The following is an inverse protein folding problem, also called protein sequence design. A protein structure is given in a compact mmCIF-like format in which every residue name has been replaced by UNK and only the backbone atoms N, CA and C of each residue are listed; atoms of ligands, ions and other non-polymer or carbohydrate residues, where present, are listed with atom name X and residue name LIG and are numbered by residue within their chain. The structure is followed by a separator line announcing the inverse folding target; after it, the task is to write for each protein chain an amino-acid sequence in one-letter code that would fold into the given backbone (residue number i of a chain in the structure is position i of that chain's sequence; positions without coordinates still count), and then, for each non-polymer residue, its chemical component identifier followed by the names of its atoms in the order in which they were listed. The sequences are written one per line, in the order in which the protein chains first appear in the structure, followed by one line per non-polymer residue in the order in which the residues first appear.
data_IF_735170902321
#
_entry.id   IF_735170902321
#
_cell.length_a   1.000
_cell.length_b   1.000
_cell.length_c   1.000
_cell.angle_alpha   90.00
_cell.angle_beta   90.00
_cell.angle_gamma   90.00
#
_symmetry.space_group_name_H-M   'P 1'
#
loop_
_entity.id
_entity.type
_entity.pdbx_description
1 polymer ?
#
# COMPACT_ATOMS: atom_id res chain seq x y z
N UNK A 1 -0.35 -12.13 -28.72
CA UNK A 1 0.54 -11.42 -27.81
C UNK A 1 -0.89 -10.69 -26.86
N UNK A 2 -0.69 -10.63 -26.12
CA UNK A 2 -1.86 -10.70 -24.92
C UNK A 2 -1.49 -9.20 -24.37
N UNK A 3 -2.44 -8.20 -25.25
CA UNK A 3 -2.25 -6.62 -24.60
C UNK A 3 -2.25 -6.84 -23.17
N UNK A 4 -1.55 -6.60 -22.03
CA UNK A 4 -1.51 -6.48 -20.50
C UNK A 4 -2.23 -5.11 -20.62
N UNK A 5 -3.41 -5.14 -19.81
CA UNK A 5 -4.04 -3.62 -19.80
C UNK A 5 -3.46 -3.07 -18.48
N UNK A 6 -3.95 -1.23 -18.57
CA UNK A 6 -3.32 -0.88 -17.37
C UNK A 6 -3.61 -1.03 -16.35
N UNK A 7 -4.97 -1.84 -15.70
CA UNK A 7 -5.47 -2.38 -14.81
C UNK A 7 -4.93 -3.64 -14.21
N UNK A 8 -4.03 -4.26 -15.11
CA UNK A 8 -3.63 -5.81 -14.76
C UNK A 8 -2.02 -5.31 -14.29
N UNK A 9 -1.24 -4.32 -14.96
CA UNK A 9 -0.30 -4.30 -14.49
C UNK A 9 -0.27 -3.51 -13.15
N UNK A 10 -1.31 -2.16 -13.25
CA UNK A 10 -1.36 -1.94 -11.51
C UNK A 10 -1.44 -3.04 -10.50
N UNK A 11 -2.30 -3.51 -10.52
CA UNK A 11 -2.39 -4.93 -9.78
C UNK A 11 -1.51 -6.01 -9.66
N UNK A 12 -0.04 -5.98 -10.25
CA UNK A 12 0.72 -7.12 -10.23
C UNK A 12 1.72 -5.81 -9.77
N UNK A 13 2.11 -4.37 -9.68
CA UNK A 13 2.80 -3.48 -9.11
C UNK A 13 2.01 -3.43 -7.27
N UNK A 14 0.97 -3.76 -7.21
CA UNK A 14 0.37 -3.95 -5.82
C UNK A 14 0.69 -4.83 -5.39
N UNK A 15 0.40 -5.98 -5.97
CA UNK A 15 0.49 -7.35 -5.29
C UNK A 15 2.20 -7.47 -4.86
N UNK A 16 3.10 -6.86 -5.98
CA UNK A 16 4.69 -7.10 -5.80
C UNK A 16 4.98 -6.31 -4.31
N UNK A 17 4.05 -4.53 -4.30
CA UNK A 17 4.18 -4.10 -3.04
C UNK A 17 4.04 -4.57 -1.70
N UNK A 18 2.88 -5.53 -1.38
CA UNK A 18 2.33 -6.36 -0.82
C UNK A 18 3.51 -7.43 -0.57
N UNK A 19 4.12 -7.79 -1.35
CA UNK A 19 4.61 -9.12 -1.19
C UNK A 19 6.27 -8.22 -0.54
N UNK A 20 6.67 -7.10 -1.17
CA UNK A 20 8.09 -6.60 -0.68
C UNK A 20 8.04 -6.17 1.13
N UNK A 21 6.46 -5.92 1.13
CA UNK A 21 6.14 -5.45 2.73
C UNK A 21 6.22 -6.86 3.39
N UNK A 22 5.82 -7.67 3.02
CA UNK A 22 5.64 -9.19 4.25
C UNK A 22 7.17 -9.74 3.93
N UNK A 23 8.27 -9.86 3.03
CA UNK A 23 9.26 -9.97 2.70
C UNK A 23 10.13 -9.13 3.58
N UNK A 24 10.07 -7.95 3.65
CA UNK A 24 11.03 -6.57 4.22
C UNK A 24 12.04 -6.29 3.37
N UNK A 25 11.47 -6.73 1.78
CA UNK A 25 12.10 -5.77 0.72
C UNK A 25 12.16 -4.69 0.64
N UNK A 26 12.59 -3.83 1.03
CA UNK A 26 12.73 -1.97 1.14
C UNK A 26 13.37 -1.75 -0.03
N UNK A 27 13.98 -2.14 -0.64
CA UNK A 27 14.38 -1.78 -2.32
C UNK A 27 13.42 -1.95 -2.88
N UNK A 28 12.62 -2.72 -3.45
CA UNK A 28 11.57 -2.83 -3.64
C UNK A 28 10.10 -1.93 -3.66
N UNK A 29 10.04 -1.80 -2.11
CA UNK A 29 9.13 -0.82 -1.75
C UNK A 29 9.87 0.62 -2.47
N UNK A 30 10.56 0.99 -2.03
CA UNK A 30 11.35 2.07 -2.54
C UNK A 30 11.35 2.94 -4.25
N UNK A 31 11.13 1.66 -5.34
CA UNK A 31 10.96 1.21 -6.17
C UNK A 31 9.45 1.64 -6.80
N UNK A 32 8.41 0.79 -5.73
CA UNK A 32 7.27 1.07 -6.12
C UNK A 32 6.51 2.65 -5.72
N UNK A 33 7.50 2.94 -5.03
CA UNK A 33 6.87 4.38 -4.15
C UNK A 33 7.66 5.75 -5.35
N UNK A 34 6.69 6.67 -5.14
CA UNK A 34 6.42 7.99 -5.67
C UNK A 34 7.42 8.42 -4.89
N UNK A 35 8.47 9.69 -5.55
CA UNK A 35 9.33 10.45 -4.55
C UNK A 35 8.22 11.14 -3.81
N UNK A 36 7.47 11.57 -4.34
CA UNK A 36 6.37 12.75 -3.62
C UNK A 36 5.09 12.06 -2.83
N UNK A 37 5.13 10.75 -2.81
CA UNK A 37 3.76 10.08 -2.13
C UNK A 37 3.92 10.52 -0.98
N UNK A 38 2.51 10.56 -0.64
CA UNK A 38 1.81 10.93 0.46
C UNK A 38 0.54 9.88 1.34
N UNK A 39 1.09 9.89 2.44
CA UNK A 39 0.07 9.02 3.30
C UNK A 39 -0.81 9.47 3.92
N UNK A 40 -1.97 9.37 3.79
CA UNK A 40 -3.78 10.42 4.52
C UNK A 40 -4.22 8.80 5.15
N UNK A 41 -4.50 9.40 6.35
CA UNK A 41 -5.32 8.71 7.55
C UNK A 41 -6.01 9.68 8.14
N UNK A 42 -7.17 9.02 8.01
CA UNK A 42 -8.77 9.49 8.67
C UNK A 42 -8.58 10.90 8.00
N UNK A 43 -8.82 11.08 6.65
CA UNK A 43 -8.85 12.29 5.94
C UNK A 43 -7.95 13.36 5.92
N UNK A 44 -6.78 13.27 7.26
CA UNK A 44 -5.35 13.79 7.05
C UNK A 44 -4.19 13.94 7.12
N UNK A 45 -3.61 14.27 6.09
CA UNK A 45 -2.02 14.25 5.84
C UNK A 45 -0.90 13.63 6.52
N UNK A 46 -0.95 12.06 6.88
CA UNK A 46 0.19 12.03 8.16
C UNK A 46 1.72 11.67 7.66
N UNK A 47 1.97 11.49 6.38
CA UNK A 47 3.47 11.76 5.92
C UNK A 47 3.61 11.92 4.41
N UNK A 48 4.42 12.93 4.10
CA UNK A 48 5.16 12.96 2.55
C UNK A 48 5.99 12.67 2.52
N UNK A 49 6.47 12.35 1.44
CA UNK A 49 7.74 11.77 0.82
C UNK A 49 7.98 10.59 1.12
N UNK A 50 8.62 10.07 0.15
CA UNK A 50 9.14 8.59 -0.39
C UNK A 50 10.17 8.64 1.68
N UNK A 51 11.39 9.47 1.59
CA UNK A 51 12.52 9.38 2.10
C UNK A 51 12.10 9.98 3.42
N UNK A 52 10.36 10.37 4.05
CA UNK A 52 10.47 10.50 5.49
C UNK A 52 9.70 9.11 5.92
N UNK A 53 8.86 8.39 4.31
CA UNK A 53 7.96 7.65 5.14
C UNK A 53 9.33 6.24 4.80
N UNK A 54 10.09 5.93 4.10
CA UNK A 54 10.61 4.82 4.21
C UNK A 54 11.02 4.47 5.61
N UNK A 55 11.90 5.12 6.94
CA UNK A 55 12.30 4.98 8.13
C UNK A 55 11.34 4.19 8.85
N UNK A 56 9.89 4.34 8.34
CA UNK A 56 8.95 3.97 9.23
C UNK A 56 8.27 2.35 8.52
N UNK A 57 8.83 1.28 7.78
CA UNK A 57 8.28 0.51 7.26
C UNK A 57 9.89 -0.22 8.14
N UNK A 58 11.09 0.29 8.25
CA UNK A 58 11.80 -0.28 8.89
C UNK A 58 11.70 -0.71 10.40
N UNK A 59 10.99 0.24 11.50
CA UNK A 59 10.49 -0.14 12.26
C UNK A 59 9.18 -0.80 12.26
N UNK A 60 8.20 -0.95 11.22
CA UNK A 60 7.61 -2.16 11.27
C UNK A 60 7.97 -3.86 11.27
N UNK A 61 8.80 -3.64 10.25
CA UNK A 61 9.44 -4.75 10.07
C UNK A 61 10.52 -5.13 11.02
N UNK A 62 10.97 -4.47 12.08
CA UNK A 62 11.10 -4.89 13.46
C UNK A 62 10.73 -5.69 14.53
N UNK A 63 9.60 -4.97 14.08
CA UNK A 63 8.82 -5.57 15.36
C UNK A 63 7.36 -6.89 14.46
N UNK A 64 8.20 -7.34 13.56
CA UNK A 64 7.50 -8.52 12.41
C UNK A 64 6.26 -8.01 12.01
N UNK A 65 5.86 -7.03 11.68
CA UNK A 65 4.34 -6.49 10.94
C UNK A 65 4.12 -7.29 9.95
N UNK A 66 2.91 -7.88 9.18
CA UNK A 66 2.60 -8.52 8.10
C UNK A 66 1.53 -8.05 8.06
N UNK A 67 0.92 -8.09 6.02
CA UNK A 67 -0.27 -7.18 6.04
C UNK A 67 -0.97 -8.91 4.97
N UNK A 68 -2.27 -8.74 5.22
CA UNK A 68 -2.81 -9.84 4.18
C UNK A 68 -4.20 -8.85 3.65
N UNK A 69 -4.04 -9.22 2.75
CA UNK A 69 -5.36 -8.64 1.67
C UNK A 69 -6.43 -9.28 2.12
N UNK A 70 -8.04 -8.93 2.60
CA UNK A 70 -8.82 -9.76 3.22
C UNK A 70 -10.24 -9.61 2.09
N UNK A 71 -9.89 -8.44 1.19
CA UNK A 71 -10.95 -7.86 0.90
C UNK A 71 -10.51 -7.24 -0.39
N UNK A 72 -11.24 -7.49 -1.69
CA UNK A 72 -10.18 -6.63 -3.17
C UNK A 72 -9.50 -7.43 -3.72
N UNK A 73 -8.50 -6.82 -4.36
CA UNK A 73 -8.76 -5.49 -4.99
C UNK A 73 -9.61 -5.28 -5.44
N UNK A 74 -10.29 -4.27 -5.91
CA UNK A 74 -10.90 -3.46 -6.63
C UNK A 74 -10.09 -2.01 -7.32
N UNK A 75 -10.55 -2.45 -9.23
CA UNK A 75 -9.24 -1.26 -10.02
C UNK A 75 -9.94 -0.12 -10.23
N UNK A 76 -10.26 0.79 -10.21
CA UNK A 76 -10.79 2.07 -10.76
C UNK A 76 -9.99 2.84 -11.56
N UNK A 77 -9.76 2.60 -12.64
CA UNK A 77 -9.37 3.48 -13.85
C UNK A 77 -9.41 5.16 -14.06
N UNK A 78 -9.29 5.87 -13.77
CA UNK A 78 -9.45 7.12 -13.35
C UNK A 78 -8.34 7.91 -15.37
N UNK A 79 -8.01 7.08 -15.66
CA UNK A 79 -7.23 7.60 -17.24
C UNK A 79 -6.14 8.02 -16.64
N UNK A 80 -5.33 8.96 -16.30
CA UNK A 80 -4.01 9.63 -15.28
C UNK A 80 -3.58 8.50 -14.60
N UNK A 81 -4.50 8.31 -13.47
CA UNK A 81 -4.26 7.69 -12.34
C UNK A 81 -5.00 6.52 -12.18
N UNK A 82 -4.62 4.79 -11.29
CA UNK A 82 -5.63 4.24 -11.09
C UNK A 82 -5.46 3.96 -9.74
N UNK A 83 -6.80 3.77 -9.15
CA UNK A 83 -6.95 3.81 -7.65
C UNK A 83 -7.22 1.80 -7.27
N UNK A 84 -6.67 1.33 -5.96
CA UNK A 84 -6.88 0.25 -5.79
C UNK A 84 -7.09 0.32 -4.38
N UNK A 85 -8.43 -0.42 -4.38
CA UNK A 85 -9.09 -0.29 -2.85
C UNK A 85 -8.77 -1.86 -2.82
N UNK A 86 -8.83 -1.64 -1.62
CA UNK A 86 -8.43 -3.23 -0.49
C UNK A 86 -8.72 -2.83 0.71
N UNK A 87 -9.24 -3.84 1.33
CA UNK A 87 -9.32 -3.91 2.53
C UNK A 87 -8.45 -5.19 3.68
N UNK A 88 -7.20 -5.02 4.41
CA UNK A 88 -6.62 -5.74 4.87
C UNK A 88 -6.43 -5.33 6.45
N UNK A 89 -5.96 -6.93 6.71
CA UNK A 89 -5.82 -6.83 7.89
C UNK A 89 -4.07 -6.63 8.27
N UNK A 90 -3.82 -6.05 9.31
CA UNK A 90 -2.01 -5.63 9.78
C UNK A 90 -2.05 -6.64 10.79
N UNK A 91 -1.49 -7.09 11.35
CA UNK A 91 -0.77 -8.38 12.31
C UNK A 91 0.46 -7.51 12.35
N UNK A 92 0.52 -7.37 13.30
CA UNK A 92 1.93 -7.29 14.90
C UNK A 92 2.23 -8.89 15.79
N UNK A 93 2.77 -9.32 15.81
CA UNK A 93 2.80 -10.41 16.62
C UNK A 93 2.69 -9.72 18.43
N UNK A 94 2.03 -10.38 18.82
CA UNK A 94 2.14 -10.09 20.22
C UNK A 94 1.93 -8.82 20.92
N UNK A 95 1.06 -7.80 19.38
CA UNK A 95 0.99 -6.63 19.58
C UNK A 95 -0.40 -6.35 19.61
N UNK A 96 -1.16 -6.51 18.70
CA UNK A 96 -2.46 -6.23 17.97
C UNK A 96 -2.37 -7.04 16.50
N UNK A 97 -3.99 -6.88 15.84
CA UNK A 97 -4.21 -7.16 14.54
C UNK A 97 -5.40 -6.12 14.52
N UNK A 98 -5.08 -4.94 13.46
CA UNK A 98 -5.89 -4.30 12.92
C UNK A 98 -6.37 -4.54 11.40
N UNK A 99 -7.82 -4.33 11.63
CA UNK A 99 -8.07 -4.37 9.64
C UNK A 99 -8.46 -3.00 9.21
N UNK A 100 -7.92 -2.40 8.46
CA UNK A 100 -7.48 -1.36 7.46
C UNK A 100 -8.17 -1.40 6.01
N UNK A 101 -8.82 0.10 5.64
CA UNK A 101 -9.02 -0.16 4.10
C UNK A 101 -8.52 1.01 4.01
N UNK A 102 -7.94 0.74 2.78
CA UNK A 102 -6.48 1.68 1.85
C UNK A 102 -6.79 1.39 0.21
N UNK A 103 -6.89 2.86 0.03
CA UNK A 103 -6.82 3.10 -1.20
C UNK A 103 -5.63 3.63 -1.73
N UNK A 104 -4.87 2.71 -2.68
CA UNK A 104 -3.56 2.63 -3.35
C UNK A 104 -3.68 3.36 -4.78
N UNK A 105 -3.04 4.49 -4.74
CA UNK A 105 -3.49 5.47 -5.71
C UNK A 105 -2.24 5.60 -6.39
N UNK A 106 -2.10 4.67 -7.87
CA UNK A 106 -1.04 4.76 -8.77
C UNK A 106 -0.78 5.53 -9.80
N UNK A 107 0.19 6.49 -10.26
CA UNK A 107 0.37 7.31 -11.69
C UNK A 107 0.84 6.23 -12.66
N UNK A 108 0.05 6.13 -13.92
CA UNK A 108 -0.09 5.39 -14.88
C UNK A 108 1.27 5.73 -15.62
N UNK A 109 1.74 6.62 -15.83
CA UNK A 109 2.88 7.23 -16.30
C UNK A 109 4.19 6.66 -16.05
N UNK A 110 4.26 6.45 -14.73
CA UNK A 110 5.52 6.06 -13.58
C UNK A 110 4.84 4.57 -13.25
N UNK A 111 4.13 4.49 -13.24
CA UNK A 111 3.57 3.08 -12.46
C UNK A 111 3.73 2.81 -10.81
N UNK A 112 3.97 3.95 -10.35
CA UNK A 112 4.44 4.38 -8.69
C UNK A 112 3.27 4.64 -8.43
N UNK A 113 2.87 4.30 -6.87
CA UNK A 113 2.22 4.95 -5.61
C UNK A 113 2.24 6.28 -5.24
N UNK A 114 1.68 6.67 -5.93
CA UNK A 114 1.63 8.50 -5.50
C UNK A 114 0.87 9.09 -3.94
N UNK A 115 -0.37 7.92 -3.82
CA UNK A 115 -1.12 8.01 -2.37
C UNK A 115 -1.47 6.96 -1.55
N UNK A 116 -1.66 6.56 -0.61
CA UNK A 116 -2.22 6.01 0.76
C UNK A 116 -3.13 6.77 1.07
N UNK A 117 -4.59 6.13 0.43
CA UNK A 117 -5.82 6.62 1.78
C UNK A 117 -5.99 5.53 2.48
N UNK A 118 -5.70 5.50 4.11
CA UNK A 118 -5.59 4.63 4.85
C UNK A 118 -7.09 5.53 5.84
N UNK A 119 -8.60 5.26 6.15
CA UNK A 119 -9.58 4.87 6.77
C UNK A 119 -9.75 3.83 7.24
N UNK A 120 -11.12 3.88 7.99
CA UNK A 120 -12.02 2.88 8.73
C UNK A 120 -10.57 1.97 9.64
N UNK A 121 -9.28 2.07 10.23
CA UNK A 121 -9.15 1.34 11.13
C UNK A 121 -9.56 0.66 12.10
N UNK A 122 -9.75 -0.44 12.66
CA UNK A 122 -10.28 -1.18 13.22
C UNK A 122 -9.67 -2.27 14.29
N UNK A 123 -9.44 -1.96 15.61
CA UNK A 123 -8.57 -3.52 16.18
C UNK A 123 -9.87 -4.60 16.10
N UNK A 124 -8.70 -5.64 15.85
CA UNK A 124 -9.64 -7.09 15.74
C UNK A 124 -8.98 -7.49 17.30
N UNK A 125 -10.13 -7.69 18.11
CA UNK A 125 -9.67 -8.23 19.14
C UNK A 125 -9.68 -9.93 19.15
N UNK A 126 -8.08 -10.07 19.58
CA UNK A 126 -7.72 -11.18 19.78
C UNK A 126 -8.53 -12.38 20.83
#
# INVERSE_FOLDING_TARGET
MQHTTKSETVLMAFERYIDAFNNCDLEEIKRQLNVDVEIQFNGAIASQGRDTIIPDYDSDFKIGKQVEVTRGPVIQDNGETVDVDVTLVATTPGIEVVQLDVVYKYDVSSMTQVRHIIDNVKKLSS
#
